data_IF_145287448472
#
_entry.id   IF_145287448472
#
_cell.length_a   1.000
_cell.length_b   1.000
_cell.length_c   1.000
_cell.angle_alpha   90.00
_cell.angle_beta   90.00
_cell.angle_gamma   90.00
#
_symmetry.space_group_name_H-M   'P 1'
#
loop_
_entity.id
_entity.type
_entity.pdbx_description
1 polymer ?
#
# COMPACT_ATOMS: atom_id res chain seq x y z
N UNK A 1 -1.47 26.89 -1.32
CA UNK A 1 -0.92 25.46 -0.91
C UNK A 1 -1.33 24.55 -1.90
N UNK A 2 -0.67 24.19 -2.90
CA UNK A 2 -0.69 23.63 -4.09
C UNK A 2 -0.66 21.95 -3.23
N UNK A 3 -1.73 21.22 -3.81
CA UNK A 3 -2.13 19.69 -3.85
C UNK A 3 -1.74 19.23 -4.73
N UNK A 4 -0.23 18.49 -4.79
CA UNK A 4 -0.06 17.83 -6.00
C UNK A 4 -0.25 16.34 -5.44
N UNK A 5 -1.25 15.68 -6.33
CA UNK A 5 -1.74 14.54 -6.36
C UNK A 5 -0.37 13.93 -6.65
N UNK A 6 -0.30 12.58 -5.68
CA UNK A 6 1.55 11.77 -6.15
C UNK A 6 0.62 10.56 -6.25
N UNK A 7 0.98 10.18 -7.38
CA UNK A 7 0.83 8.78 -7.91
C UNK A 7 2.17 8.23 -6.95
N UNK A 8 2.19 7.64 -6.32
CA UNK A 8 3.60 7.24 -5.61
C UNK A 8 3.37 5.72 -6.03
N UNK A 9 4.15 5.12 -7.07
CA UNK A 9 4.42 3.72 -6.86
C UNK A 9 5.38 3.35 -6.51
N UNK A 10 6.12 3.06 -5.85
CA UNK A 10 6.26 1.73 -5.09
C UNK A 10 5.54 0.72 -4.09
N UNK A 11 4.18 0.85 -4.26
CA UNK A 11 3.22 -0.25 -3.65
C UNK A 11 2.60 -0.92 -5.11
N UNK A 12 2.51 -1.89 -4.40
CA UNK A 12 1.50 -3.12 -5.53
C UNK A 12 0.27 -3.01 -5.76
N UNK A 13 -0.23 -1.79 -5.86
CA UNK A 13 -1.28 -0.90 -5.43
C UNK A 13 -1.61 -0.35 -7.37
N UNK A 14 -3.08 -1.20 -7.72
CA UNK A 14 -3.40 -0.33 -9.09
C UNK A 14 -4.52 0.54 -8.88
N UNK A 15 -4.12 1.84 -9.02
CA UNK A 15 -5.00 3.12 -8.58
C UNK A 15 -5.62 3.01 -7.44
N UNK A 16 -4.80 3.17 -6.18
CA UNK A 16 -4.78 4.11 -4.89
C UNK A 16 -3.98 5.54 -5.30
N UNK A 17 -4.79 6.24 -5.27
CA UNK A 17 -3.78 7.61 -5.04
C UNK A 17 -4.15 7.98 -3.66
N UNK A 18 -3.01 8.17 -3.42
CA UNK A 18 -2.50 8.54 -1.95
C UNK A 18 -2.23 10.14 -1.96
N UNK A 19 -3.11 10.92 -1.31
CA UNK A 19 -2.64 12.27 -1.17
C UNK A 19 -1.63 12.48 -0.01
N UNK A 20 -0.43 13.09 -0.24
CA UNK A 20 0.62 13.46 0.69
C UNK A 20 0.74 14.83 0.49
N UNK A 21 0.56 15.35 1.82
CA UNK A 21 0.92 16.86 2.03
C UNK A 21 1.82 17.27 2.62
N UNK A 22 2.46 17.98 2.35
CA UNK A 22 3.89 18.84 2.89
C UNK A 22 4.01 20.05 3.05
N UNK A 23 3.98 20.19 4.62
CA UNK A 23 3.54 21.20 4.83
C UNK A 23 5.14 22.49 5.17
N UNK A 24 5.46 23.34 5.12
CA UNK A 24 6.86 24.12 5.35
C UNK A 24 6.52 25.17 5.52
N UNK A 25 6.95 25.61 6.95
CA UNK A 25 6.99 26.91 7.58
C UNK A 25 7.80 28.23 6.72
N UNK A 26 6.74 29.78 6.35
CA UNK A 26 6.74 30.37 5.60
C UNK A 26 8.05 30.91 6.02
N UNK A 27 9.05 31.08 6.75
CA UNK A 27 10.54 31.54 6.65
C UNK A 27 11.42 30.92 6.03
N UNK A 28 11.29 29.75 5.86
CA UNK A 28 11.76 29.08 4.64
C UNK A 28 11.70 28.81 3.51
N UNK A 29 12.83 29.77 2.88
CA UNK A 29 12.60 30.04 0.90
C UNK A 29 12.99 28.99 0.39
N UNK A 30 12.68 27.72 0.48
CA UNK A 30 13.10 26.09 -0.10
C UNK A 30 11.98 25.64 -0.67
N UNK A 31 11.65 25.19 -1.75
CA UNK A 31 10.62 24.43 -2.30
C UNK A 31 11.27 23.33 -2.16
N UNK A 32 9.94 22.34 -1.73
CA UNK A 32 9.77 20.81 -1.58
C UNK A 32 10.11 20.23 -2.79
N UNK A 33 11.04 19.09 -3.02
CA UNK A 33 10.59 18.40 -4.56
C UNK A 33 10.17 17.06 -3.91
N UNK A 34 9.66 16.36 -3.97
CA UNK A 34 8.80 15.09 -3.77
C UNK A 34 9.67 14.15 -4.63
N UNK A 35 9.71 12.94 -3.72
CA UNK A 35 10.44 11.72 -5.06
C UNK A 35 9.73 11.72 -6.40
N UNK A 36 10.76 10.92 -7.02
CA UNK A 36 9.88 10.75 -8.45
C UNK A 36 9.09 9.43 -8.77
N UNK A 37 8.27 9.25 -9.08
CA UNK A 37 7.48 8.18 -9.25
C UNK A 37 8.37 6.72 -10.39
N UNK A 38 8.85 5.60 -9.66
CA UNK A 38 9.46 4.66 -10.08
C UNK A 38 8.44 4.13 -11.12
N UNK A 39 9.46 3.80 -12.54
CA UNK A 39 9.35 3.39 -14.05
C UNK A 39 8.89 2.21 -13.83
N UNK A 40 9.09 1.28 -12.91
CA UNK A 40 8.52 -0.15 -12.50
C UNK A 40 6.97 -0.41 -11.79
N UNK A 41 6.17 -1.39 -12.38
CA UNK A 41 5.46 -1.58 -11.50
C UNK A 41 5.81 -3.20 -10.81
N UNK A 42 5.41 -3.27 -9.57
CA UNK A 42 5.22 -4.36 -9.00
C UNK A 42 4.21 -5.10 -8.86
N UNK A 43 4.14 -6.69 -9.42
CA UNK A 43 3.28 -7.24 -9.11
C UNK A 43 3.14 -8.29 -7.82
N UNK A 44 1.64 -8.63 -7.80
CA UNK A 44 1.58 -9.71 -6.74
C UNK A 44 2.86 -10.75 -6.50
N UNK A 45 3.13 -11.57 -7.38
CA UNK A 45 4.83 -12.01 -7.80
C UNK A 45 5.61 -11.93 -7.25
N UNK A 46 6.13 -10.62 -7.38
CA UNK A 46 7.55 -9.71 -6.81
C UNK A 46 7.33 -9.37 -5.35
N UNK A 47 5.84 -9.76 -4.83
CA UNK A 47 5.99 -9.12 -3.43
C UNK A 47 6.43 -11.02 -2.65
N UNK A 48 5.36 -12.03 -2.77
CA UNK A 48 4.86 -12.97 -2.42
C UNK A 48 6.03 -14.23 -2.94
N UNK A 49 7.03 -13.88 -4.03
CA UNK A 49 7.81 -15.15 -4.57
C UNK A 49 9.00 -14.96 -4.23
N UNK A 50 10.12 -15.44 -3.92
CA UNK A 50 11.74 -15.03 -4.45
C UNK A 50 12.25 -13.82 -5.93
N UNK A 51 12.09 -12.66 -5.92
CA UNK A 51 12.80 -11.89 -6.45
C UNK A 51 13.77 -10.57 -6.14
N UNK A 52 13.02 -9.47 -6.61
CA UNK A 52 14.05 -8.54 -6.50
C UNK A 52 13.29 -7.86 -5.49
N UNK A 53 12.32 -8.00 -5.15
CA UNK A 53 11.88 -6.99 -3.36
C UNK A 53 12.19 -8.05 -2.15
N UNK A 54 12.28 -9.61 -2.75
CA UNK A 54 12.43 -10.27 -1.57
C UNK A 54 13.38 -11.83 -2.09
N UNK A 55 14.67 -11.92 -1.40
CA UNK A 55 15.21 -13.35 -1.53
C UNK A 55 15.00 -14.47 -1.71
N UNK A 56 13.27 -14.32 -0.96
CA UNK A 56 13.26 -16.03 -1.05
C UNK A 56 11.67 -15.98 -0.54
N UNK A 57 10.82 -16.73 -1.06
CA UNK A 57 9.55 -16.97 -1.12
C UNK A 57 8.73 -16.85 0.15
N UNK A 58 7.23 -15.87 0.10
CA UNK A 58 6.91 -15.57 1.55
C UNK A 58 7.38 -16.68 2.44
N UNK A 59 7.45 -16.68 4.09
CA UNK A 59 7.37 -17.34 4.90
C UNK A 59 5.74 -17.82 5.42
N UNK A 60 5.47 -18.89 6.09
CA UNK A 60 4.20 -19.04 6.25
C UNK A 60 4.11 -18.77 7.12
N UNK A 61 2.68 -18.06 7.60
CA UNK A 61 2.09 -17.86 8.83
C UNK A 61 0.89 -17.39 9.06
N UNK A 62 0.20 -17.30 10.24
CA UNK A 62 -0.90 -17.18 10.30
C UNK A 62 -1.84 -16.36 9.52
N UNK A 63 -3.28 -16.71 9.62
CA UNK A 63 -4.11 -15.53 8.51
C UNK A 63 -5.52 -16.29 9.07
N UNK A 64 -6.46 -14.95 8.89
CA UNK A 64 -7.78 -15.44 8.57
C UNK A 64 -8.17 -16.26 7.98
N UNK A 65 -9.69 -17.02 7.98
CA UNK A 65 -10.06 -18.11 6.71
C UNK A 65 -11.90 -16.90 6.44
N UNK A 66 -11.80 -17.81 5.19
CA UNK A 66 -13.13 -17.41 4.97
C UNK A 66 -14.32 -18.31 5.80
N UNK A 67 -15.86 -17.69 6.22
CA UNK A 67 -16.31 -19.11 6.38
C UNK A 67 -17.05 -19.94 5.14
N UNK A 68 -17.16 -20.95 5.30
CA UNK A 68 -17.66 -21.88 3.79
C UNK A 68 -18.64 -21.21 3.01
N UNK A 69 -19.71 -20.86 3.16
CA UNK A 69 -20.42 -19.94 2.02
C UNK A 69 -19.81 -18.77 1.11
N UNK A 70 -18.74 -18.71 1.82
CA UNK A 70 -17.87 -17.38 1.46
C UNK A 70 -16.54 -17.94 0.13
N UNK A 71 -16.58 -19.15 0.41
CA UNK A 71 -15.22 -20.55 0.18
C UNK A 71 -16.12 -20.91 -1.31
N UNK A 72 -17.32 -21.32 -0.76
CA UNK A 72 -17.88 -22.04 -2.54
C UNK A 72 -18.47 -20.77 -3.27
N UNK A 73 -18.48 -19.26 -2.83
CA UNK A 73 -18.87 -18.42 -3.80
C UNK A 73 -17.30 -18.02 -4.58
N UNK A 74 -16.32 -17.51 -3.81
CA UNK A 74 -15.02 -17.38 -4.15
C UNK A 74 -14.04 -18.22 -5.05
N UNK A 75 -14.44 -19.75 -4.92
CA UNK A 75 -13.54 -21.28 -5.76
C UNK A 75 -14.36 -21.16 -7.21
N UNK A 76 -15.56 -20.13 -7.17
CA UNK A 76 -15.88 -20.15 -8.56
C UNK A 76 -15.63 -18.62 -9.85
N UNK A 77 -14.99 -18.21 -9.23
CA UNK A 77 -14.25 -16.69 -8.95
C UNK A 77 -12.59 -16.80 -9.44
N UNK A 78 -12.61 -16.53 -10.95
CA UNK A 78 -11.17 -17.06 -11.42
C UNK A 78 -10.01 -15.59 -11.12
N UNK A 79 -8.88 -16.61 -11.16
CA UNK A 79 -7.57 -15.75 -11.11
C UNK A 79 -8.28 -13.94 -11.73
N UNK A 80 -7.62 -13.08 -11.13
CA UNK A 80 -8.13 -11.73 -11.25
C UNK A 80 -9.76 -11.45 -11.71
N UNK A 81 -10.60 -12.49 -11.32
CA UNK A 81 -12.00 -12.27 -11.62
C UNK A 81 -12.57 -11.20 -10.04
N UNK A 82 -13.77 -11.25 -10.11
CA UNK A 82 -14.55 -10.58 -9.16
C UNK A 82 -16.08 -11.22 -9.23
N UNK A 83 -16.57 -10.86 -8.70
CA UNK A 83 -18.64 -10.81 -8.33
C UNK A 83 -19.05 -10.97 -9.92
N UNK A 84 -18.73 -10.40 -10.83
CA UNK A 84 -19.25 -10.55 -11.95
C UNK A 84 -18.53 -11.18 -12.95
N UNK A 85 -17.54 -11.86 -12.58
CA UNK A 85 -17.31 -13.35 -13.43
C UNK A 85 -18.61 -14.69 -12.71
N UNK A 86 -19.16 -14.38 -11.98
CA UNK A 86 -20.15 -15.12 -11.06
C UNK A 86 -21.37 -15.58 -12.57
N UNK A 87 -22.13 -16.57 -11.87
CA UNK A 87 -23.06 -16.95 -12.78
C UNK A 87 -23.81 -15.72 -12.14
N UNK A 88 -25.08 -15.79 -12.79
CA UNK A 88 -25.95 -14.34 -12.77
C UNK A 88 -26.25 -14.58 -11.06
N UNK A 89 -27.26 -15.46 -11.12
CA UNK A 89 -28.04 -15.84 -9.49
C UNK A 89 -26.81 -16.12 -9.22
N UNK A 90 -26.00 -16.42 -8.89
CA UNK A 90 -24.75 -16.20 -7.07
C UNK A 90 -24.53 -15.04 -7.09
N UNK A 91 -24.73 -14.24 -8.23
CA UNK A 91 -24.44 -12.59 -8.23
C UNK A 91 -25.88 -12.05 -7.31
N UNK A 92 -26.67 -12.72 -8.18
CA UNK A 92 -27.81 -11.76 -6.92
C UNK A 92 -27.67 -12.21 -5.58
N UNK A 93 -27.67 -13.63 -5.18
CA UNK A 93 -27.84 -14.33 -3.89
C UNK A 93 -26.83 -13.78 -2.90
N UNK A 94 -25.18 -13.37 -3.66
CA UNK A 94 -24.07 -12.86 -2.64
C UNK A 94 -23.83 -11.65 -2.48
N UNK A 95 -24.48 -10.37 -3.29
CA UNK A 95 -24.58 -9.32 -3.56
C UNK A 95 -25.58 -9.01 -2.87
N UNK A 96 -26.85 -9.08 -2.86
CA UNK A 96 -28.31 -8.64 -2.46
C UNK A 96 -28.58 -7.64 -2.88
N UNK A 97 -29.19 -6.88 -1.90
CA UNK A 97 -29.54 -5.38 -2.08
C UNK A 97 -28.73 -4.56 -3.34
N UNK A 98 -27.32 -4.83 -3.18
CA UNK A 98 -25.82 -4.15 -3.25
C UNK A 98 -26.07 -4.53 -5.05
N UNK A 99 -26.87 -5.68 -5.26
CA UNK A 99 -26.46 -5.94 -6.97
C UNK A 99 -27.21 -5.10 -7.66
N UNK A 100 -28.09 -4.03 -7.49
CA UNK A 100 -29.31 -3.08 -8.02
C UNK A 100 -28.36 -1.96 -7.61
N UNK A 101 -27.78 -0.96 -6.73
CA UNK A 101 -26.89 -0.51 -6.42
C UNK A 101 -25.29 -0.21 -7.50
N UNK A 102 -25.69 1.21 -8.09
CA UNK A 102 -24.40 1.59 -8.94
C UNK A 102 -22.96 1.35 -8.40
N UNK A 103 -22.04 1.53 -9.23
CA UNK A 103 -20.70 2.01 -8.58
C UNK A 103 -20.07 0.20 -9.16
N UNK A 104 -18.77 0.33 -9.43
CA UNK A 104 -18.02 -0.83 -9.90
C UNK A 104 -18.10 -2.10 -9.02
N UNK A 105 -18.18 -1.75 -7.59
CA UNK A 105 -17.36 -2.53 -6.66
C UNK A 105 -16.23 -3.93 -6.75
N UNK A 106 -15.19 -3.26 -7.66
CA UNK A 106 -14.40 -4.33 -7.93
C UNK A 106 -13.53 -4.91 -6.63
N UNK A 107 -14.05 -5.09 -5.19
CA UNK A 107 -13.38 -5.71 -4.73
C UNK A 107 -14.38 -6.64 -3.61
N UNK A 108 -15.31 -7.05 -4.52
CA UNK A 108 -15.85 -7.80 -3.80
C UNK A 108 -16.05 -9.36 -4.65
N UNK A 109 -15.95 -10.49 -4.15
CA UNK A 109 -14.95 -11.58 -4.15
C UNK A 109 -14.03 -11.42 -5.22
N UNK A 110 -13.18 -10.54 -4.61
CA UNK A 110 -12.22 -10.18 -5.35
C UNK A 110 -10.83 -11.51 -5.21
N UNK A 111 -10.71 -12.57 -6.59
CA UNK A 111 -9.47 -13.21 -6.65
C UNK A 111 -8.33 -12.09 -7.21
N UNK A 112 -7.24 -12.39 -6.50
CA UNK A 112 -5.82 -11.65 -7.15
C UNK A 112 -5.03 -12.29 -7.77
N UNK A 113 -4.88 -11.84 -9.04
CA UNK A 113 -3.87 -12.17 -9.97
C UNK A 113 -2.41 -12.24 -9.54
N UNK A 114 -1.66 -13.02 -10.26
CA UNK A 114 0.09 -13.35 -9.88
C UNK A 114 0.62 -11.84 -10.24
N UNK A 115 -0.03 -11.77 -12.18
CA UNK A 115 0.85 -10.57 -12.99
C UNK A 115 0.05 -9.38 -12.76
N UNK A 116 -0.87 -9.34 -11.64
CA UNK A 116 -1.44 -7.88 -11.44
C UNK A 116 -0.68 -7.37 -9.74
N UNK A 117 -0.86 -6.05 -9.75
CA UNK A 117 -0.53 -5.06 -8.35
C UNK A 117 -1.71 -5.63 -7.54
N UNK A 118 -1.74 -5.39 -6.09
CA UNK A 118 -2.20 -5.92 -5.35
C UNK A 118 -3.61 -4.44 -5.36
N UNK A 119 -4.59 -4.91 -4.64
CA UNK A 119 -5.72 -3.71 -4.62
C UNK A 119 -4.94 -3.35 -3.21
N UNK A 120 -5.54 -2.13 -3.08
CA UNK A 120 -5.47 -0.88 -1.28
C UNK A 120 -6.06 -2.46 -0.49
N UNK A 121 -4.80 -2.58 0.55
CA UNK A 121 -5.26 -3.19 1.78
C UNK A 121 -5.91 -2.83 2.67
N UNK A 122 -6.86 -3.41 3.50
CA UNK A 122 -7.70 -2.82 4.26
C UNK A 122 -7.28 -3.14 5.62
N UNK A 123 -8.20 -2.82 6.63
CA UNK A 123 -7.58 -3.45 7.97
C UNK A 123 -7.95 -5.43 7.84
N UNK A 124 -8.97 -5.71 7.21
CA UNK A 124 -9.02 -6.93 7.19
C UNK A 124 -9.29 -7.29 5.73
N UNK A 125 -9.06 -8.41 5.32
CA UNK A 125 -8.53 -9.42 4.30
C UNK A 125 -10.04 -10.01 3.89
N UNK A 126 -11.24 -10.24 4.77
CA UNK A 126 -11.85 -11.02 4.68
C UNK A 126 -13.23 -10.27 4.68
N UNK A 127 -13.34 -8.74 4.43
CA UNK A 127 -14.18 -7.94 4.79
C UNK A 127 -14.60 -7.70 2.98
N UNK A 128 -16.03 -8.64 3.36
CA UNK A 128 -17.03 -8.30 2.05
C UNK A 128 -16.62 -7.52 0.95
N UNK A 129 -16.51 -5.83 1.57
CA UNK A 129 -16.33 -5.15 0.19
C UNK A 129 -14.81 -4.66 -0.49
N UNK A 130 -13.63 -5.64 0.23
CA UNK A 130 -12.53 -5.46 0.49
C UNK A 130 -11.95 -7.10 -0.04
N UNK A 131 -12.19 -8.03 0.00
CA UNK A 131 -11.98 -9.08 -0.01
C UNK A 131 -10.90 -9.16 -0.81
N UNK A 132 -9.83 -9.84 -0.54
CA UNK A 132 -8.38 -10.23 -1.01
C UNK A 132 -8.05 -11.87 -0.77
N UNK A 133 -8.36 -12.03 -2.11
CA UNK A 133 -8.00 -14.09 -2.51
C UNK A 133 -7.48 -14.07 -2.41
N UNK A 134 -6.14 -14.97 -2.43
CA UNK A 134 -5.42 -15.51 -2.70
C UNK A 134 -5.21 -15.97 -4.30
N UNK A 135 -4.11 -16.06 -5.13
CA UNK A 135 -4.62 -16.58 -6.46
C UNK A 135 -5.01 -17.71 -6.47
N UNK A 136 -3.86 -18.96 -6.20
CA UNK A 136 -3.94 -20.03 -6.05
C UNK A 136 -5.31 -20.92 -5.15
N UNK A 137 -5.21 -20.45 -3.63
CA UNK A 137 -6.16 -20.59 -2.81
C UNK A 137 -7.27 -20.05 -2.28
N UNK A 138 -8.33 -20.34 -2.37
CA UNK A 138 -9.33 -19.83 -1.51
C UNK A 138 -9.38 -19.53 -0.18
N UNK A 139 -8.60 -18.58 -0.07
CA UNK A 139 -8.54 -17.95 1.42
C UNK A 139 -7.93 -16.20 1.40
N UNK A 140 -8.24 -15.10 2.31
CA UNK A 140 -7.43 -14.46 2.65
C UNK A 140 -6.19 -14.25 2.57
N UNK A 141 -4.96 -13.62 2.22
CA UNK A 141 -3.74 -13.05 2.65
C UNK A 141 -3.45 -13.60 3.83
N UNK A 142 -2.40 -14.38 4.12
CA UNK A 142 -2.03 -14.78 5.55
C UNK A 142 -1.06 -12.92 5.95
N UNK A 143 -1.06 -13.04 7.49
CA UNK A 143 -0.33 -11.79 7.81
C UNK A 143 0.97 -11.17 7.52
N UNK A 144 1.59 -12.63 6.97
CA UNK A 144 3.01 -12.42 6.41
C UNK A 144 3.03 -11.90 4.45
N UNK A 145 1.91 -12.70 3.98
CA UNK A 145 1.97 -12.10 3.05
C UNK A 145 0.51 -10.79 2.92
N UNK A 146 0.15 -10.47 3.54
CA UNK A 146 -0.14 -9.07 3.73
C UNK A 146 0.90 -8.07 4.10
N UNK A 147 2.11 -8.30 5.03
CA UNK A 147 2.71 -7.49 5.02
C UNK A 147 3.49 -7.32 4.05
N UNK A 148 4.09 -8.50 3.49
CA UNK A 148 5.52 -8.14 2.37
C UNK A 148 4.45 -7.30 1.05
N UNK A 149 3.09 -7.40 0.80
CA UNK A 149 2.02 -6.67 -0.09
C UNK A 149 2.79 -4.79 0.32
N UNK A 150 2.74 -4.46 1.74
CA UNK A 150 3.21 -3.78 2.23
C UNK A 150 4.75 -3.02 1.95
N UNK A 151 5.08 -3.74 1.71
CA UNK A 151 6.92 -3.99 1.92
C UNK A 151 7.21 -3.90 3.17
N UNK A 152 6.82 -4.32 3.90
CA UNK A 152 7.64 -5.01 5.28
C UNK A 152 8.62 -5.76 5.09
N UNK A 153 9.70 -5.57 5.87
CA UNK A 153 10.65 -6.77 5.92
C UNK A 153 10.10 -8.26 6.70
N UNK A 154 10.92 -9.21 6.15
CA UNK A 154 10.16 -10.48 7.12
C UNK A 154 10.66 -10.05 8.64
N UNK A 155 11.73 -9.80 8.93
CA UNK A 155 12.31 -9.65 10.42
C UNK A 155 11.13 -8.75 11.12
N UNK A 156 10.25 -8.11 10.39
CA UNK A 156 8.77 -7.03 11.50
C UNK A 156 8.45 -7.85 12.19
N UNK A 157 7.79 -7.97 13.44
CA UNK A 157 7.04 -8.90 14.51
C UNK A 157 5.81 -7.60 14.48
N UNK A 158 4.65 -8.31 14.23
CA UNK A 158 3.65 -8.06 14.74
C UNK A 158 2.86 -8.36 15.44
N UNK A 159 2.48 -7.63 16.81
CA UNK A 159 1.85 -8.04 18.05
C UNK A 159 0.56 -8.47 18.02
N UNK A 160 0.33 -8.93 18.88
CA UNK A 160 -1.31 -9.22 19.60
C UNK A 160 -2.22 -9.73 18.46
N UNK A 161 -3.43 -9.85 18.51
CA UNK A 161 -4.58 -11.20 17.79
C UNK A 161 -4.01 -10.98 16.19
N UNK A 162 -4.25 -11.89 15.33
CA UNK A 162 -4.40 -12.21 14.04
C UNK A 162 -5.19 -10.72 13.65
N UNK A 163 -6.49 -10.62 14.03
CA UNK A 163 -7.12 -8.84 13.17
C UNK A 163 -6.18 -7.85 13.99
N UNK A 164 -5.77 -7.93 15.17
CA UNK A 164 -4.88 -6.61 15.14
C UNK A 164 -3.84 -6.34 14.60
N UNK A 165 -2.99 -7.87 14.00
CA UNK A 165 -2.01 -7.70 13.12
C UNK A 165 -2.66 -7.40 11.47
N UNK A 166 -3.56 -7.55 11.33
CA UNK A 166 -3.90 -7.02 9.61
C UNK A 166 -4.17 -5.19 9.68
N UNK A 167 -5.04 -5.17 11.24
CA UNK A 167 -5.45 -3.76 11.31
C UNK A 167 -3.46 -2.89 11.13
N UNK A 168 -3.22 -2.99 11.83
CA UNK A 168 -1.61 -2.93 12.23
C UNK A 168 -1.26 -2.28 10.46
N UNK A 169 -1.05 -3.56 9.75
CA UNK A 169 -0.09 -3.85 8.42
C UNK A 169 -1.18 -3.02 7.75
N UNK A 170 -2.76 -2.88 7.52
CA UNK A 170 -3.69 -2.03 6.86
C UNK A 170 -3.95 -0.64 6.94
N UNK A 171 -3.31 -0.08 8.01
CA UNK A 171 -3.22 1.13 8.69
C UNK A 171 -2.13 1.46 7.92
N UNK A 172 -0.88 0.95 8.22
CA UNK A 172 0.48 1.34 7.85
C UNK A 172 0.44 2.12 6.31
N UNK A 173 1.59 2.91 6.50
CA UNK A 173 2.08 3.41 4.86
C UNK A 173 3.14 2.42 4.59
N UNK A 174 2.91 2.12 3.32
CA UNK A 174 4.12 1.29 2.84
C UNK A 174 5.33 1.61 2.92
N UNK A 175 6.28 0.18 3.34
CA UNK A 175 7.53 0.61 4.11
C UNK A 175 8.97 1.37 2.94
N UNK A 176 8.36 1.20 1.56
CA UNK A 176 9.09 1.64 0.62
C UNK A 176 8.77 2.96 0.07
N UNK A 177 7.48 3.14 0.70
CA UNK A 177 6.61 4.94 0.13
C UNK A 177 7.42 5.86 1.36
N UNK A 178 7.19 5.60 2.65
CA UNK A 178 7.47 5.92 3.53
C UNK A 178 9.12 6.64 3.36
N UNK A 179 9.79 5.30 3.38
CA UNK A 179 11.46 5.45 3.08
C UNK A 179 11.87 6.76 1.63
N UNK A 180 11.26 6.44 0.77
CA UNK A 180 11.67 7.71 -0.43
C UNK A 180 10.78 9.06 -0.11
N UNK A 181 9.74 8.87 0.79
CA UNK A 181 9.44 10.36 1.52
C UNK A 181 10.24 10.85 2.70
N UNK A 182 10.73 9.79 3.04
CA UNK A 182 11.81 10.35 4.15
C UNK A 182 13.24 10.52 3.59
N UNK A 183 13.77 10.32 2.54
CA UNK A 183 14.44 10.69 1.94
C UNK A 183 14.19 12.00 0.90
N UNK A 184 13.53 12.35 0.82
CA UNK A 184 13.11 13.54 0.38
C UNK A 184 12.98 14.70 1.30
N UNK A 185 12.47 14.24 2.49
CA UNK A 185 12.42 15.32 3.87
C UNK A 185 13.86 15.41 4.10
N UNK A 186 14.97 14.64 4.19
CA UNK A 186 16.17 14.07 4.44
C UNK A 186 17.03 15.89 3.24
N UNK A 187 16.86 15.46 2.16
CA UNK A 187 17.49 16.41 1.04
C UNK A 187 16.90 17.56 1.29
N UNK A 188 15.89 18.21 1.66
CA UNK A 188 14.80 19.22 1.43
C UNK A 188 15.62 20.19 3.09
N UNK A 189 16.10 18.93 4.27
CA UNK A 189 17.10 19.91 5.29
C UNK A 189 18.13 20.10 5.41
N UNK A 190 18.77 18.58 4.10
CA UNK A 190 20.39 18.78 3.95
C UNK A 190 20.60 20.64 3.35
N UNK A 191 19.67 20.76 2.05
CA UNK A 191 19.36 22.11 1.50
C UNK A 191 19.67 23.05 2.54
N UNK A 192 18.65 23.01 3.35
CA UNK A 192 18.14 24.46 4.39
C UNK A 192 19.25 24.63 5.12
N UNK A 193 19.99 23.68 5.72
CA UNK A 193 21.08 23.90 6.69
C UNK A 193 22.38 24.39 5.88
N UNK A 194 22.67 23.84 4.93
CA UNK A 194 23.11 24.30 4.32
C UNK A 194 23.43 26.01 3.53
N UNK A 195 22.06 26.31 3.15
CA UNK A 195 22.00 27.66 2.86
C UNK A 195 21.72 28.51 4.54
N UNK A 196 21.76 27.93 5.42
CA UNK A 196 22.11 28.64 6.77
C UNK A 196 23.53 28.77 7.05
N UNK A 197 24.05 27.91 6.83
CA UNK A 197 26.06 28.08 7.30
C UNK A 197 26.10 28.45 5.98
N UNK A 198 25.72 29.05 5.03
CA UNK A 198 26.50 29.54 3.81
C UNK A 198 26.08 31.24 3.81
N UNK A 199 24.64 31.42 4.42
CA UNK A 199 24.31 32.93 4.79
C UNK A 199 24.73 33.54 6.50
N UNK A 200 26.08 32.93 6.95
CA UNK A 200 26.29 33.08 8.13
C UNK A 200 28.18 33.23 7.27
N UNK A 201 27.96 34.88 6.72
CA UNK A 201 29.25 35.52 6.89
C UNK A 201 29.26 37.38 7.58
N UNK A 202 29.96 37.76 8.18
CA UNK A 202 30.09 38.92 8.22
C UNK A 202 30.02 39.75 9.81
N UNK A 203 30.13 39.03 10.55
CA UNK A 203 30.68 39.46 11.61
C UNK A 203 32.16 40.27 11.36
N UNK A 204 31.88 40.99 10.03
CA UNK A 204 33.15 41.68 9.97
C UNK A 204 33.49 42.57 11.31
N UNK A 205 34.89 42.19 11.01
CA UNK A 205 35.74 43.62 12.32
C UNK A 205 35.13 44.67 12.14
N UNK A 206 34.46 45.48 13.22
CA UNK A 206 34.19 46.86 13.67
C UNK A 206 35.54 46.84 14.09
N UNK A 207 36.54 47.24 13.33
CA UNK A 207 37.72 48.52 13.96
C UNK A 207 37.68 48.63 15.44
N UNK A 208 38.02 48.41 15.76
CA UNK A 208 38.81 49.63 17.23
C UNK A 208 38.72 51.12 17.14
N UNK A 209 38.25 51.88 17.32
CA UNK A 209 39.24 53.19 17.53
C UNK A 209 39.40 53.74 18.43
#
# INVERSE_FOLDING_TARGET
>A
MKLLNFYCRPTLKKNGSACILVGIRKDIDIKYQYPKPHNKIYNLVDALKKGELFDCDVPKSAGSDYPQHKKDVLDLVPPKGYWRNLPIDIQKEYMGKSFYLGGGKTGIARRIGWDEPSLTLTCSPAQKQTERCHPDETRPFTVREYARIQTFPDTWEFSGSISQQYKQIGNAVPCNLGKEIGFSIIKFLNEYYSKLNSAEPLISSAKAV
#
